data_IF_020813966760
#
_entry.id   IF_020813966760
#
_cell.length_a   1.000
_cell.length_b   1.000
_cell.length_c   1.000
_cell.angle_alpha   90.00
_cell.angle_beta   90.00
_cell.angle_gamma   90.00
#
_symmetry.space_group_name_H-M   'P 1'
#
loop_
_entity.id
_entity.type
_entity.pdbx_description
1 polymer ?
#
# COMPACT_ATOMS: atom_id res chain seq x y z
N UNK A 1 13.13 11.18 1.92
CA UNK A 1 12.53 9.98 1.73
C UNK A 1 11.91 9.54 0.91
N UNK A 2 11.81 8.62 0.14
CA UNK A 2 10.69 8.00 -0.85
C UNK A 2 10.32 6.88 -0.59
N UNK A 3 9.05 6.51 -0.70
CA UNK A 3 8.13 5.26 -0.89
C UNK A 3 8.36 4.88 -2.23
N UNK A 4 8.76 3.15 -2.07
CA UNK A 4 8.76 2.23 -2.93
C UNK A 4 7.27 1.11 -2.74
N UNK A 5 6.49 0.79 -4.07
CA UNK A 5 5.73 0.12 -3.76
C UNK A 5 6.16 -1.14 -4.91
N UNK A 6 7.05 -2.82 -4.60
CA UNK A 6 7.69 -3.46 -5.33
C UNK A 6 6.52 -4.54 -5.39
N UNK A 7 6.22 -4.67 -6.97
CA UNK A 7 5.65 -6.15 -6.79
C UNK A 7 6.37 -7.24 -6.31
N UNK A 8 6.03 -7.99 -5.45
CA UNK A 8 6.32 -9.26 -4.60
C UNK A 8 6.98 -10.56 -5.88
N UNK A 9 6.40 -10.59 -6.64
CA UNK A 9 6.20 -11.85 -7.86
C UNK A 9 6.11 -10.22 -9.50
N UNK A 10 6.89 -10.22 -9.80
CA UNK A 10 6.99 -9.37 -11.23
C UNK A 10 6.76 -10.40 -12.25
N UNK A 11 5.65 -10.00 -13.06
CA UNK A 11 5.52 -10.35 -14.47
C UNK A 11 6.43 -9.49 -15.26
N UNK A 12 6.76 -9.95 -16.52
CA UNK A 12 6.85 -9.16 -17.51
C UNK A 12 6.33 -7.92 -17.67
N UNK A 13 6.51 -6.87 -17.39
CA UNK A 13 6.15 -5.66 -17.84
C UNK A 13 5.35 -4.84 -16.06
N UNK A 14 5.44 -5.53 -15.73
CA UNK A 14 4.77 -5.16 -14.60
C UNK A 14 6.06 -3.63 -13.70
N UNK A 15 5.28 -2.87 -13.41
CA UNK A 15 6.25 -1.91 -12.87
C UNK A 15 6.61 -1.55 -11.46
N UNK A 16 7.56 -1.16 -11.09
CA UNK A 16 7.51 -1.00 -9.48
C UNK A 16 7.18 0.50 -9.71
N UNK A 17 6.80 1.50 -8.71
CA UNK A 17 6.05 2.48 -8.03
C UNK A 17 7.04 3.37 -7.50
N UNK A 18 7.07 4.57 -7.59
CA UNK A 18 7.77 5.15 -5.87
C UNK A 18 7.14 7.10 -6.29
N UNK A 19 7.13 7.43 -4.83
CA UNK A 19 6.05 8.31 -4.55
C UNK A 19 7.47 9.36 -3.59
N UNK A 20 7.44 10.36 -4.90
CA UNK A 20 8.27 11.59 -4.39
C UNK A 20 8.11 12.32 -3.45
N UNK A 21 6.54 12.83 -3.59
CA UNK A 21 5.82 13.88 -3.22
C UNK A 21 4.71 13.30 -1.95
N UNK A 22 4.26 14.29 -1.16
CA UNK A 22 2.68 14.02 -0.35
C UNK A 22 1.85 14.29 -1.30
N UNK A 23 0.89 13.78 -1.21
CA UNK A 23 -0.24 13.28 -1.74
C UNK A 23 -1.18 12.10 -1.88
N UNK A 24 -2.07 12.47 -2.38
CA UNK A 24 -3.16 10.85 -2.22
C UNK A 24 -2.71 10.05 -3.66
N UNK A 25 -2.45 8.84 -3.86
CA UNK A 25 -2.17 8.08 -4.94
C UNK A 25 -3.12 7.16 -4.79
N UNK A 26 -3.66 6.95 -6.49
CA UNK A 26 -4.82 5.67 -6.22
C UNK A 26 -4.30 5.11 -6.60
N UNK A 27 -4.50 4.06 -6.19
CA UNK A 27 -4.67 2.26 -7.18
C UNK A 27 -5.65 1.95 -7.63
N UNK A 28 -5.26 1.15 -8.32
CA UNK A 28 -6.50 0.65 -9.00
C UNK A 28 -5.94 -0.12 -10.48
N UNK A 29 -7.36 -0.92 -11.28
CA UNK A 29 -6.54 -1.06 -12.75
C UNK A 29 -6.72 -0.38 -13.64
N UNK A 30 -7.33 0.55 -14.00
CA UNK A 30 -7.76 1.99 -14.59
C UNK A 30 -7.69 3.50 -14.27
N UNK A 31 -7.21 4.12 -15.07
CA UNK A 31 -7.05 5.66 -15.01
C UNK A 31 -6.77 6.11 -13.14
N UNK A 32 -5.86 4.95 -12.79
CA UNK A 32 -4.87 5.37 -11.41
C UNK A 32 -3.55 5.39 -11.31
N UNK A 33 -2.74 6.11 -10.21
CA UNK A 33 -1.64 6.79 -10.67
C UNK A 33 -0.81 5.29 -10.16
N UNK A 34 -1.01 4.36 -9.47
CA UNK A 34 -0.63 3.12 -9.60
C UNK A 34 -1.55 2.06 -9.96
N UNK A 35 -0.95 1.29 -11.42
CA UNK A 35 -1.74 0.79 -12.03
C UNK A 35 -1.55 -0.80 -11.44
N UNK A 36 -2.19 -1.76 -11.38
CA UNK A 36 -2.36 -3.21 -10.85
C UNK A 36 -3.56 -3.91 -11.50
N UNK A 37 -2.48 -4.97 -12.72
CA UNK A 37 -3.70 -5.47 -13.48
C UNK A 37 -3.72 -7.54 -13.50
N UNK A 38 -2.78 -7.69 -12.27
CA UNK A 38 -2.53 -8.99 -11.59
C UNK A 38 -3.69 -9.64 -11.49
N UNK A 39 -4.76 -8.79 -10.83
CA UNK A 39 -5.85 -9.84 -10.16
C UNK A 39 -7.01 -8.99 -10.66
N UNK A 40 -7.40 -10.08 -11.65
CA UNK A 40 -9.43 -8.95 -12.13
C UNK A 40 -10.15 -8.84 -11.10
N UNK A 41 -9.83 -9.16 -9.69
CA UNK A 41 -10.59 -8.63 -8.72
C UNK A 41 -10.74 -7.08 -8.01
N UNK A 42 -9.30 -6.70 -8.66
CA UNK A 42 -8.78 -4.73 -8.78
C UNK A 42 -10.33 -4.01 -9.37
N UNK A 43 -10.86 -3.21 -8.20
CA UNK A 43 -11.73 -2.27 -8.84
C UNK A 43 -10.90 -1.20 -9.43
N UNK A 44 -11.71 -0.34 -10.14
CA UNK A 44 -10.82 0.61 -11.00
C UNK A 44 -9.92 1.24 -10.48
N UNK A 45 -10.77 2.36 -9.10
CA UNK A 45 -9.97 2.80 -8.21
C UNK A 45 -10.22 1.64 -6.86
N UNK A 46 -9.53 0.99 -6.22
CA UNK A 46 -9.61 0.16 -5.33
C UNK A 46 -8.85 0.58 -4.18
N UNK A 47 -7.95 1.38 -3.40
CA UNK A 47 -7.57 1.58 -2.57
C UNK A 47 -6.96 3.41 -3.12
N UNK A 48 -6.47 4.19 -2.10
CA UNK A 48 -5.92 5.39 -1.87
C UNK A 48 -4.75 4.97 -0.62
N UNK A 49 -3.36 5.25 -1.57
CA UNK A 49 -2.64 5.71 -0.71
C UNK A 49 -2.33 7.00 -0.11
N UNK A 50 -2.56 7.52 0.82
CA UNK A 50 -1.94 8.94 1.21
C UNK A 50 -0.94 8.91 2.03
N UNK A 51 0.02 9.87 1.34
CA UNK A 51 1.00 10.30 1.90
C UNK A 51 1.25 12.41 2.55
N UNK A 52 0.77 11.77 4.02
CA UNK A 52 0.79 13.31 4.81
C UNK A 52 2.17 13.63 4.49
N UNK A 53 2.86 13.25 4.79
CA UNK A 53 4.41 13.77 4.99
C UNK A 53 5.44 13.19 4.60
N UNK A 54 6.48 13.94 4.08
CA UNK A 54 7.68 12.79 3.64
C UNK A 54 8.97 13.01 4.94
N UNK A 55 9.01 12.19 5.51
CA UNK A 55 9.70 11.84 6.94
C UNK A 55 10.69 11.19 6.09
N UNK A 56 12.20 11.49 6.63
CA UNK A 56 13.12 10.81 6.56
C UNK A 56 13.43 10.00 8.14
N UNK A 57 13.17 8.70 8.14
CA UNK A 57 13.65 8.71 9.83
C UNK A 57 15.10 8.15 9.75
N UNK A 58 15.90 8.94 10.80
CA UNK A 58 17.55 8.12 10.69
C UNK A 58 17.66 7.31 11.42
N UNK A 59 18.59 6.43 10.70
CA UNK A 59 19.22 5.21 11.39
C UNK A 59 18.75 5.17 13.20
N UNK A 60 19.25 6.24 13.59
CA UNK A 60 19.10 6.16 14.84
C UNK A 60 17.74 6.42 15.86
N UNK A 61 16.51 7.12 15.23
CA UNK A 61 15.26 7.29 15.12
C UNK A 61 14.53 5.94 14.96
N UNK A 62 15.01 4.70 13.87
CA UNK A 62 14.43 3.74 13.31
C UNK A 62 13.90 2.17 14.83
N UNK A 63 14.77 2.77 15.78
CA UNK A 63 14.83 2.13 17.17
C UNK A 63 14.04 2.40 17.81
N UNK A 64 13.57 3.76 17.90
CA UNK A 64 12.59 4.49 19.00
C UNK A 64 11.56 4.69 18.74
N UNK A 65 11.29 4.49 17.34
CA UNK A 65 9.43 4.97 16.76
C UNK A 65 9.38 4.11 15.77
N UNK A 66 8.95 2.83 15.76
CA UNK A 66 8.30 2.38 14.59
C UNK A 66 6.82 2.91 14.90
N UNK A 67 6.62 4.33 14.97
CA UNK A 67 4.86 4.48 15.42
C UNK A 67 4.87 6.07 15.18
N UNK A 68 5.59 6.23 13.79
CA UNK A 68 5.47 7.37 13.08
C UNK A 68 5.74 7.31 11.31
N UNK A 69 4.89 5.94 10.87
CA UNK A 69 4.85 6.50 9.15
C UNK A 69 3.91 7.15 9.10
N UNK A 70 3.71 8.53 8.70
CA UNK A 70 2.09 8.96 7.89
C UNK A 70 1.68 9.14 6.40
N UNK A 71 2.11 7.76 6.42
CA UNK A 71 1.64 6.80 5.10
C UNK A 71 0.64 5.93 5.49
N UNK A 72 -0.64 6.29 4.75
CA UNK A 72 -1.62 5.70 5.26
C UNK A 72 -2.27 5.17 4.17
N UNK A 73 -3.29 3.85 4.15
CA UNK A 73 -3.92 3.65 2.77
C UNK A 73 -4.70 3.04 3.60
N UNK A 74 -5.98 3.97 2.59
CA UNK A 74 -7.73 3.43 2.28
C UNK A 74 -8.21 2.51 1.89
N UNK A 75 -9.00 1.79 1.92
CA UNK A 75 -9.55 0.81 0.70
C UNK A 75 -10.78 1.11 0.23
N UNK A 76 -10.92 1.21 -1.08
CA UNK A 76 -12.22 1.77 -1.20
C UNK A 76 -13.25 0.53 -2.25
N UNK A 77 -12.13 -0.78 -2.10
CA UNK A 77 -12.64 -1.81 -3.07
C UNK A 77 -13.90 -2.71 -2.91
N UNK A 78 -14.63 -3.17 -3.80
CA UNK A 78 -15.33 -4.76 -3.84
C UNK A 78 -14.72 -5.48 -2.71
N UNK A 79 -13.57 -6.32 -2.89
CA UNK A 79 -13.09 -7.36 -2.71
C UNK A 79 -12.04 -7.16 -1.33
N UNK A 80 -11.61 -6.18 -0.91
CA UNK A 80 -10.92 -6.17 0.17
C UNK A 80 -9.59 -5.74 -0.41
N UNK A 81 -8.56 -4.97 0.34
CA UNK A 81 -7.55 -4.48 0.54
C UNK A 81 -6.41 -5.16 1.93
N UNK A 82 -5.44 -5.99 1.79
CA UNK A 82 -5.09 -6.38 2.84
C UNK A 82 -3.63 -6.46 3.35
N UNK A 83 -3.39 -5.91 4.36
CA UNK A 83 -2.10 -5.68 5.12
C UNK A 83 -1.47 -7.56 5.32
N UNK A 84 0.18 -7.84 4.86
CA UNK A 84 0.59 -8.88 6.08
C UNK A 84 1.82 -7.66 6.92
N UNK A 85 2.14 -7.67 8.31
CA UNK A 85 2.74 -7.40 9.07
C UNK A 85 3.54 -8.23 9.47
N UNK A 86 4.22 -9.00 9.23
CA UNK A 86 4.96 -10.01 9.24
C UNK A 86 4.57 -10.62 10.45
N UNK A 87 2.98 -10.93 10.89
CA UNK A 87 2.10 -11.80 12.01
C UNK A 87 1.42 -12.44 10.65
N UNK A 88 1.64 -13.94 11.10
CA UNK A 88 0.97 -14.85 10.50
C UNK A 88 -0.42 -14.47 9.70
N UNK A 89 -1.11 -13.51 10.75
CA UNK A 89 -2.80 -13.02 10.10
C UNK A 89 -2.63 -11.54 9.60
N UNK A 90 -3.57 -12.08 7.94
CA UNK A 90 -3.72 -11.02 6.85
C UNK A 90 -4.83 -10.33 7.65
N UNK A 91 -4.16 -9.16 8.05
CA UNK A 91 -5.52 -7.95 8.16
C UNK A 91 -6.07 -7.51 6.69
N UNK A 92 -7.31 -7.60 7.02
CA UNK A 92 -8.68 -6.64 5.94
C UNK A 92 -8.47 -5.21 6.25
N UNK A 93 -8.27 -4.49 5.61
CA UNK A 93 -7.95 -2.56 5.57
C UNK A 93 -9.09 -2.67 5.56
N UNK A 94 -10.02 -3.09 5.13
CA UNK A 94 -11.92 -3.01 5.18
C UNK A 94 -12.42 -2.91 6.67
N UNK A 95 -11.69 -4.26 7.62
CA UNK A 95 -12.31 -3.65 8.84
C UNK A 95 -11.62 -3.06 9.86
N UNK A 96 -10.96 -2.43 9.45
CA UNK A 96 -10.49 -1.11 10.43
C UNK A 96 -11.39 0.21 10.30
N UNK A 97 -11.51 0.86 11.51
CA UNK A 97 -12.56 2.11 11.82
C UNK A 97 -11.80 2.68 9.81
N UNK A 98 -12.91 3.69 9.24
CA UNK A 98 -12.81 4.19 8.40
C UNK A 98 -12.10 3.50 7.04
N UNK A 99 -12.00 2.33 7.07
CA UNK A 99 -11.79 1.26 6.69
C UNK A 99 -10.03 1.68 5.42
N UNK A 100 -9.19 1.97 6.84
CA UNK A 100 -7.76 2.91 6.18
C UNK A 100 -6.69 2.43 7.70
N UNK A 101 -5.74 2.27 7.09
CA UNK A 101 -4.74 1.60 8.21
C UNK A 101 -3.11 2.33 7.71
N UNK A 102 -2.06 2.42 9.11
CA UNK A 102 -0.99 2.83 8.74
C UNK A 102 0.00 2.06 8.24
N UNK A 103 0.78 2.82 6.88
CA UNK A 103 1.83 1.39 6.34
C UNK A 103 2.97 1.76 6.67
N UNK A 104 3.65 0.77 7.09
CA UNK A 104 5.39 0.47 7.64
C UNK A 104 6.06 0.26 6.61
N UNK A 105 7.57 0.51 6.71
CA UNK A 105 8.52 0.13 5.76
C UNK A 105 8.50 -1.46 6.06
N UNK A 106 8.71 -2.40 5.11
CA UNK A 106 8.29 -3.81 4.85
C UNK A 106 7.05 -4.46 4.71
N UNK A 107 5.91 -3.74 4.92
CA UNK A 107 4.59 -3.90 4.67
C UNK A 107 4.14 -4.66 3.45
N UNK A 108 3.83 -5.98 3.38
CA UNK A 108 2.91 -6.31 2.27
C UNK A 108 1.56 -5.94 1.78
N UNK A 109 0.91 -5.67 0.97
CA UNK A 109 -0.01 -5.08 0.37
C UNK A 109 -0.13 -6.31 -0.40
N UNK A 110 -1.82 -6.67 -0.24
CA UNK A 110 -2.28 -7.00 -1.81
C UNK A 110 -4.05 -6.98 -1.44
N UNK A 111 -3.80 -6.52 -3.12
CA UNK A 111 -5.26 -6.06 -3.64
C UNK A 111 -5.95 -7.34 -4.14
N UNK A 112 -7.22 -6.52 -4.38
CA UNK A 112 -8.40 -7.78 -4.95
C UNK A 112 -8.79 -8.97 -4.62
N UNK A 113 -8.41 -10.34 -5.22
CA UNK A 113 -8.65 -11.42 -4.21
C UNK A 113 -7.31 -11.95 -3.99
N UNK A 114 -6.07 -11.12 -3.56
CA UNK A 114 -5.13 -11.30 -2.84
C UNK A 114 -4.03 -11.82 -4.11
N UNK A 115 -3.93 -11.33 -5.28
CA UNK A 115 -2.71 -12.17 -5.84
C UNK A 115 -2.23 -10.82 -6.24
N UNK A 116 -2.56 -9.59 -6.43
CA UNK A 116 -1.86 -8.24 -6.38
C UNK A 116 -0.97 -8.06 -5.97
N UNK A 117 0.15 -8.61 -4.49
CA UNK A 117 0.80 -8.49 -3.73
C UNK A 117 2.01 -7.47 -4.36
N UNK A 118 2.21 -7.19 -3.67
CA UNK A 118 3.44 -5.59 -3.17
C UNK A 118 3.95 -5.07 -1.68
#
# INVERSE_FOLDING_TARGET
MVWGLLPVDPLPGELEYYIFSKGTYKVGRKGCDIITTKDKGVSRVHAEIIVDEMVCMDHLQKRLLHKSSKVRIRDCSKYGTFINKNTDSKEKVHEFANKETILTDGDLVAFGTGNANY
#
